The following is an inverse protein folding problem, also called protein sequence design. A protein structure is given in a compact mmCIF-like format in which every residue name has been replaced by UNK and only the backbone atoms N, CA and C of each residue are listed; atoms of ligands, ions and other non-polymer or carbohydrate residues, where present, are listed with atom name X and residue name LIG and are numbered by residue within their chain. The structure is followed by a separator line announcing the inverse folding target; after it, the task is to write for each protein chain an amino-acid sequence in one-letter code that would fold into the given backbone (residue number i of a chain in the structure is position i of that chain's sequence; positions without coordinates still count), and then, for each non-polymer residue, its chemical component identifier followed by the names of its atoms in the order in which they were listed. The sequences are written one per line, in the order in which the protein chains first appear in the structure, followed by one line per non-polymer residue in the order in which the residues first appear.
data_IF_981210458047
#
_entry.id   IF_981210458047
#
_cell.length_a   1.000
_cell.length_b   1.000
_cell.length_c   1.000
_cell.angle_alpha   90.00
_cell.angle_beta   90.00
_cell.angle_gamma   90.00
#
_symmetry.space_group_name_H-M   'P 1'
#
loop_
_entity.id
_entity.type
_entity.pdbx_description
1 polymer ?
#
# COMPACT_ATOMS: atom_id res chain seq x y z
N UNK A 1 7.29 33.23 0.00
CA UNK A 1 6.23 32.31 0.59
C UNK A 1 5.75 32.54 1.64
N UNK A 2 4.29 32.55 1.95
CA UNK A 2 3.36 33.32 2.69
C UNK A 2 3.06 32.43 3.30
N UNK A 3 2.63 32.65 5.33
CA UNK A 3 2.30 31.84 6.05
C UNK A 3 0.50 32.42 6.05
N UNK A 4 0.17 30.89 5.84
CA UNK A 4 -1.28 30.80 6.11
C UNK A 4 -1.59 30.84 7.72
N UNK A 5 -2.43 31.95 7.63
CA UNK A 5 -3.53 31.97 9.23
C UNK A 5 -4.69 30.49 9.28
N UNK A 6 -4.02 30.07 10.16
CA UNK A 6 -5.18 28.76 10.08
C UNK A 6 -6.36 28.83 10.96
N UNK A 7 -7.76 29.28 10.54
CA UNK A 7 -8.91 29.13 11.20
C UNK A 7 -10.09 27.90 10.21
N UNK A 8 -8.94 27.25 10.04
CA UNK A 8 -9.30 25.96 9.08
C UNK A 8 -10.33 24.87 9.43
N UNK A 9 -11.61 24.54 9.71
CA UNK A 9 -12.09 23.02 10.57
C UNK A 9 -10.86 22.01 9.88
N UNK A 10 -10.80 21.22 10.85
CA UNK A 10 -9.64 20.05 10.94
C UNK A 10 -8.43 20.27 11.06
N UNK A 11 -7.61 21.23 11.17
CA UNK A 11 -6.92 21.92 10.93
C UNK A 11 -6.00 22.75 12.45
N UNK A 12 -5.26 22.03 13.03
CA UNK A 12 -4.90 22.37 14.91
C UNK A 12 -4.23 23.70 14.89
N UNK A 13 -4.51 24.73 15.50
CA UNK A 13 -3.86 25.56 15.29
C UNK A 13 -2.50 25.66 15.83
N UNK A 14 -1.87 25.02 15.89
CA UNK A 14 -0.04 24.89 15.49
C UNK A 14 0.67 24.37 14.59
N UNK A 15 -0.13 24.28 13.69
CA UNK A 15 0.32 23.78 12.23
C UNK A 15 0.90 24.94 11.80
N UNK A 16 2.36 24.75 10.98
CA UNK A 16 2.82 25.37 10.50
C UNK A 16 2.99 25.63 8.68
N UNK A 17 1.76 26.49 7.94
CA UNK A 17 1.90 25.91 6.56
C UNK A 17 2.53 27.15 5.65
N UNK A 18 3.67 26.96 5.26
CA UNK A 18 4.74 27.87 4.16
C UNK A 18 4.81 28.00 3.06
N UNK A 19 3.52 28.38 2.30
CA UNK A 19 3.89 28.12 0.57
C UNK A 19 2.93 29.42 0.27
N UNK A 20 3.40 29.64 -1.57
CA UNK A 20 2.96 30.37 -2.28
C UNK A 20 1.03 30.24 -3.15
N UNK A 21 1.18 28.87 -2.72
CA UNK A 21 -0.14 28.52 -3.36
C UNK A 21 -0.51 26.72 -2.34
N UNK A 22 -1.52 26.92 -1.94
CA UNK A 22 -2.30 26.03 -0.99
C UNK A 22 -3.81 25.59 -1.74
N UNK A 23 -4.10 24.43 -1.82
CA UNK A 23 -5.09 23.63 -2.13
C UNK A 23 -5.79 22.70 -1.06
N UNK A 24 -6.23 22.68 -0.19
CA UNK A 24 -7.05 22.12 0.65
C UNK A 24 -8.52 21.63 0.92
N UNK A 25 -8.92 20.44 0.64
CA UNK A 25 -9.93 20.22 0.88
C UNK A 25 -10.67 20.15 1.92
N UNK A 26 -12.52 20.12 2.19
CA UNK A 26 -12.85 20.96 3.72
C UNK A 26 -12.29 19.85 4.54
N UNK A 27 -12.55 18.08 4.28
CA UNK A 27 -12.31 17.13 5.41
C UNK A 27 -10.79 16.78 5.43
N UNK A 28 -9.93 17.38 5.19
CA UNK A 28 -8.33 17.06 5.82
C UNK A 28 -8.24 17.51 6.62
N UNK A 29 -7.80 16.79 7.70
CA UNK A 29 -7.60 16.47 9.18
C UNK A 29 -5.56 16.77 9.21
N UNK A 30 -5.25 17.96 9.93
CA UNK A 30 -4.09 18.09 10.43
C UNK A 30 -3.73 18.13 11.75
N UNK A 31 -2.72 17.06 12.40
CA UNK A 31 -2.44 16.85 13.92
C UNK A 31 -1.36 18.67 14.27
N UNK A 32 -1.40 18.88 15.37
CA UNK A 32 -0.56 19.51 16.38
C UNK A 32 0.67 19.67 15.92
N UNK A 33 1.16 20.95 16.05
CA UNK A 33 2.83 20.60 15.53
C UNK A 33 3.27 20.17 14.42
N UNK A 34 2.73 20.18 13.52
CA UNK A 34 2.98 19.73 12.08
C UNK A 34 3.56 20.83 10.83
N UNK A 35 4.17 20.82 10.15
CA UNK A 35 4.89 21.91 9.38
C UNK A 35 4.88 21.47 7.76
N UNK A 36 4.25 22.32 6.68
CA UNK A 36 4.35 22.01 5.74
C UNK A 36 4.69 23.14 4.80
N UNK A 37 5.81 22.53 4.21
CA UNK A 37 6.88 23.98 3.12
C UNK A 37 7.08 23.59 1.83
N UNK A 38 6.73 24.45 1.16
CA UNK A 38 6.41 24.32 -0.46
C UNK A 38 6.42 25.27 -1.20
N UNK A 39 6.32 25.55 -2.54
CA UNK A 39 5.76 26.37 -3.42
C UNK A 39 4.25 26.37 -3.64
N UNK A 40 3.47 25.20 -3.89
CA UNK A 40 2.70 24.46 -4.30
C UNK A 40 2.29 23.34 -3.25
N UNK A 41 1.14 23.31 -2.35
CA UNK A 41 0.59 22.57 -1.52
C UNK A 41 -0.96 22.19 -2.22
N UNK A 42 -1.21 21.06 -2.38
CA UNK A 42 -2.10 20.45 -2.82
C UNK A 42 -2.62 18.91 -1.88
N UNK A 43 -3.59 19.29 -1.20
CA UNK A 43 -3.97 17.94 -0.07
C UNK A 43 -5.56 17.54 -0.46
N UNK A 44 -5.89 17.00 -1.24
CA UNK A 44 -6.93 16.07 -1.39
C UNK A 44 -7.70 15.94 0.00
N UNK A 45 -9.29 15.62 -0.18
CA UNK A 45 -10.11 15.05 0.42
C UNK A 45 -10.26 13.98 1.81
N UNK A 46 -10.30 13.84 2.78
CA UNK A 46 -10.30 12.49 3.65
C UNK A 46 -8.97 12.23 4.13
N UNK A 47 -8.29 13.15 4.09
CA UNK A 47 -6.62 12.96 3.72
C UNK A 47 -6.05 13.38 5.62
N UNK A 48 -5.41 12.29 6.36
CA UNK A 48 -4.86 12.52 7.72
C UNK A 48 -3.71 12.84 7.92
N UNK A 49 -3.54 13.89 8.38
CA UNK A 49 -2.13 13.86 8.52
C UNK A 49 -1.78 13.80 9.96
N UNK A 50 -0.97 12.79 10.92
CA UNK A 50 -0.80 12.71 12.26
C UNK A 50 -0.19 14.53 13.03
N UNK A 51 0.36 14.04 14.11
CA UNK A 51 0.59 15.14 14.67
C UNK A 51 2.38 15.42 14.44
N UNK A 52 3.32 16.23 14.72
CA UNK A 52 4.80 16.37 14.34
C UNK A 52 5.31 15.92 13.42
N UNK A 53 4.17 16.03 11.79
CA UNK A 53 4.79 15.85 10.57
C UNK A 53 5.52 16.88 10.22
N UNK A 54 6.53 16.84 9.26
CA UNK A 54 7.71 17.86 8.65
C UNK A 54 7.72 17.22 7.49
N UNK A 55 6.66 17.74 6.43
CA UNK A 55 6.61 17.90 4.95
C UNK A 55 7.30 19.09 4.16
N UNK A 56 8.16 19.13 3.63
CA UNK A 56 8.82 19.76 2.79
C UNK A 56 8.72 19.79 1.38
N UNK A 57 9.04 20.13 0.28
CA UNK A 57 8.93 20.06 -0.85
C UNK A 57 8.59 21.07 -1.68
N UNK A 58 9.36 21.91 -3.41
CA UNK A 58 8.98 22.37 -3.65
C UNK A 58 7.16 22.26 -4.36
N UNK A 59 7.03 21.26 -4.67
CA UNK A 59 5.48 20.70 -4.98
C UNK A 59 5.25 19.56 -4.25
N UNK A 60 4.35 19.56 -3.21
CA UNK A 60 3.57 18.63 -2.07
C UNK A 60 2.03 18.44 -3.07
N UNK A 61 2.39 17.13 -3.46
CA UNK A 61 0.60 16.28 -3.49
C UNK A 61 0.59 15.44 -3.03
N UNK A 62 -0.78 15.21 -2.00
CA UNK A 62 -1.01 14.22 -1.35
C UNK A 62 -2.76 13.83 -1.72
N UNK A 63 -2.79 12.62 -2.22
CA UNK A 63 -4.24 11.99 -2.95
C UNK A 63 -4.96 11.79 -1.98
N UNK A 64 -6.11 11.93 -2.16
CA UNK A 64 -7.36 11.85 -1.14
C UNK A 64 -7.00 10.35 -0.11
N UNK A 65 -7.71 10.43 0.97
CA UNK A 65 -7.46 9.89 1.98
C UNK A 65 -6.16 9.41 2.49
N UNK A 66 -5.31 9.84 2.24
CA UNK A 66 -3.73 9.53 2.86
C UNK A 66 -3.92 9.45 4.16
N UNK A 67 -3.23 8.94 4.95
CA UNK A 67 -3.26 8.75 6.37
C UNK A 67 -1.09 8.90 6.47
N UNK A 68 -0.68 9.76 6.80
CA UNK A 68 0.45 10.09 7.51
C UNK A 68 0.32 9.63 8.66
N UNK A 69 0.48 8.98 9.64
CA UNK A 69 1.18 8.98 11.18
C UNK A 69 1.96 9.92 11.78
N UNK A 70 1.85 10.03 12.76
CA UNK A 70 2.77 11.26 13.84
C UNK A 70 4.64 10.95 13.29
N UNK A 71 5.17 12.03 13.88
CA UNK A 71 6.32 12.65 13.26
C UNK A 71 6.87 11.64 11.87
N UNK A 72 6.23 11.60 11.13
CA UNK A 72 6.37 11.84 9.80
C UNK A 72 7.12 12.76 9.04
N UNK A 73 8.34 12.49 8.65
CA UNK A 73 9.14 13.26 7.72
C UNK A 73 9.46 13.23 6.28
N UNK A 74 9.32 14.47 5.59
CA UNK A 74 9.60 14.25 4.29
C UNK A 74 10.16 15.57 3.88
N UNK A 75 11.57 15.42 3.15
CA UNK A 75 12.75 16.53 2.81
C UNK A 75 12.65 16.08 1.19
N UNK A 76 11.81 16.55 0.45
CA UNK A 76 12.22 16.30 -1.37
C UNK A 76 12.42 17.95 -1.58
N UNK A 77 13.21 17.88 -2.87
CA UNK A 77 13.55 19.08 -3.28
C UNK A 77 12.50 19.89 -4.13
N UNK A 78 11.95 18.81 -4.82
CA UNK A 78 11.41 19.17 -6.22
C UNK A 78 9.97 18.91 -5.97
N UNK A 79 9.43 17.42 -6.49
CA UNK A 79 8.21 16.97 -6.03
C UNK A 79 7.98 16.12 -5.05
N UNK A 80 7.45 15.86 -4.06
CA UNK A 80 6.77 14.44 -2.77
C UNK A 80 5.36 14.72 -3.48
N UNK A 81 4.98 13.75 -4.25
CA UNK A 81 3.61 13.20 -4.68
C UNK A 81 2.94 11.71 -4.18
N UNK A 82 1.82 11.52 -3.99
CA UNK A 82 1.55 10.38 -3.10
C UNK A 82 0.24 10.38 -4.07
N UNK A 83 -0.21 9.08 -4.25
CA UNK A 83 -1.64 8.62 -5.11
C UNK A 83 -2.82 8.34 -3.53
N UNK A 84 -4.04 8.26 -4.17
CA UNK A 84 -5.20 7.93 -3.28
C UNK A 84 -4.81 7.07 -2.02
N UNK A 85 -5.32 7.56 -1.09
CA UNK A 85 -5.21 6.69 0.33
C UNK A 85 -3.61 5.56 0.21
N UNK A 86 -2.55 6.34 0.21
CA UNK A 86 -1.13 6.50 0.26
C UNK A 86 -0.85 6.31 2.49
N UNK A 87 -0.50 5.81 3.01
CA UNK A 87 -0.19 5.14 4.31
C UNK A 87 1.15 5.15 4.81
N UNK A 88 1.78 6.12 5.20
CA UNK A 88 2.93 6.27 5.94
C UNK A 88 2.57 6.83 7.72
N UNK A 89 3.29 5.14 8.03
CA UNK A 89 3.23 4.61 9.12
C UNK A 89 4.16 5.85 10.10
N UNK A 90 4.35 4.98 11.39
CA UNK A 90 5.55 6.16 12.24
C UNK A 90 6.31 6.07 12.03
N UNK A 91 7.12 7.34 11.97
CA UNK A 91 8.67 7.97 11.65
C UNK A 91 9.34 7.21 10.54
N UNK A 92 8.48 7.31 9.33
CA UNK A 92 8.85 7.01 7.94
C UNK A 92 10.01 8.30 7.89
N UNK A 93 10.92 8.38 7.17
CA UNK A 93 11.41 9.69 6.77
C UNK A 93 12.14 9.30 5.04
N UNK A 94 12.02 10.69 4.69
CA UNK A 94 12.06 10.62 2.87
C UNK A 94 12.88 11.86 3.03
N UNK A 95 14.01 11.27 2.11
CA UNK A 95 15.03 12.08 1.57
C UNK A 95 15.44 11.91 0.47
N UNK A 96 15.30 12.77 -0.41
CA UNK A 96 15.69 12.77 -2.37
C UNK A 96 15.23 13.97 -3.13
N UNK A 97 15.87 13.98 -4.38
CA UNK A 97 15.46 14.93 -5.41
C UNK A 97 13.98 14.81 -5.31
N UNK A 98 13.04 13.88 -6.00
CA UNK A 98 11.58 13.71 -5.67
C UNK A 98 11.62 12.20 -5.67
N UNK A 99 10.04 12.20 -5.43
CA UNK A 99 9.45 11.17 -4.70
C UNK A 99 7.77 11.12 -5.35
N UNK A 100 7.92 10.23 -5.92
CA UNK A 100 6.23 9.87 -6.28
C UNK A 100 6.02 8.16 -6.13
N UNK A 101 4.98 8.23 -5.57
CA UNK A 101 3.78 7.27 -5.29
C UNK A 101 2.46 6.49 -5.88
N UNK A 102 2.08 6.03 -6.36
CA UNK A 102 0.66 5.83 -7.03
C UNK A 102 -0.11 5.76 -5.88
N UNK A 103 -1.19 4.90 -6.44
CA UNK A 103 -2.32 4.89 -5.29
C UNK A 103 -2.04 3.35 -4.73
N UNK A 104 -2.53 3.79 -3.06
CA UNK A 104 -2.20 2.64 -2.33
C UNK A 104 -0.84 2.05 -1.70
N UNK A 105 0.16 3.46 -1.51
CA UNK A 105 1.42 3.18 -0.95
C UNK A 105 0.97 2.79 0.39
N UNK A 106 2.18 1.87 0.88
CA UNK A 106 2.35 1.45 2.12
C UNK A 106 3.64 1.38 2.77
N UNK A 107 4.34 2.67 3.81
CA UNK A 107 5.29 2.72 4.56
C UNK A 107 5.36 2.09 5.82
N UNK A 108 5.46 1.34 5.60
CA UNK A 108 5.80 0.65 7.44
C UNK A 108 6.78 1.32 8.37
N UNK A 109 6.59 1.13 9.25
CA UNK A 109 7.08 1.98 10.60
C UNK A 109 8.56 2.14 10.44
N UNK A 110 9.03 3.48 10.73
CA UNK A 110 10.71 4.08 10.15
C UNK A 110 11.25 3.42 8.99
N UNK A 111 10.54 3.21 7.98
CA UNK A 111 11.09 2.93 6.48
C UNK A 111 11.68 4.42 6.01
N UNK A 112 12.82 4.55 5.51
CA UNK A 112 13.11 5.69 4.98
C UNK A 112 14.54 5.52 3.66
N UNK A 113 13.38 6.45 2.71
CA UNK A 113 14.30 6.89 1.81
C UNK A 113 14.90 7.76 1.86
N UNK A 114 16.00 7.84 1.41
CA UNK A 114 17.34 8.45 2.12
C UNK A 114 19.02 8.20 2.78
N UNK A 115 19.71 8.74 3.36
CA UNK A 115 21.13 8.53 3.32
C UNK A 115 22.28 9.26 2.59
N UNK A 116 23.20 8.79 2.52
CA UNK A 116 24.50 9.20 1.87
C UNK A 116 24.18 9.59 0.50
N UNK A 117 24.18 10.97 0.22
CA UNK A 117 24.44 11.51 -1.14
C UNK A 117 23.04 11.99 -2.29
N UNK A 118 22.01 11.89 -0.94
CA UNK A 118 20.36 12.04 -0.69
C UNK A 118 20.36 13.68 -1.31
N UNK A 119 19.62 14.12 -2.91
CA UNK A 119 19.46 15.46 -3.39
C UNK A 119 20.10 15.63 -3.96
N UNK A 120 21.04 14.98 -4.89
CA UNK A 120 21.61 15.14 -5.86
C UNK A 120 20.65 15.02 -7.54
N UNK A 121 20.81 15.67 -8.71
CA UNK A 121 20.35 15.46 -9.39
C UNK A 121 19.34 14.40 -9.92
N UNK A 122 19.70 13.36 -9.69
CA UNK A 122 19.76 12.04 -10.24
C UNK A 122 18.93 11.63 -8.86
N UNK A 123 18.86 11.70 -7.53
CA UNK A 123 18.32 10.39 -6.76
C UNK A 123 16.55 11.02 -6.70
N UNK A 124 16.29 10.27 -8.03
CA UNK A 124 14.59 10.14 -8.23
C UNK A 124 14.16 8.94 -7.91
N UNK A 125 13.07 8.76 -6.92
CA UNK A 125 12.16 7.45 -6.33
C UNK A 125 11.43 7.97 -7.36
N UNK A 126 10.55 6.44 -7.76
CA UNK A 126 9.55 6.03 -8.10
C UNK A 126 8.69 5.40 -7.77
N UNK A 127 7.73 4.96 -7.53
CA UNK A 127 6.86 3.73 -7.02
C UNK A 127 5.45 4.02 -7.45
N UNK A 128 5.20 2.58 -7.80
CA UNK A 128 3.73 2.74 -8.68
C UNK A 128 2.98 2.59 -7.72
N UNK A 129 1.26 2.06 -8.33
CA UNK A 129 0.40 1.67 -7.68
C UNK A 129 0.49 0.21 -6.44
N UNK A 130 -0.52 0.23 -5.50
CA UNK A 130 -0.43 -1.14 -4.63
C UNK A 130 0.86 -1.52 -3.90
N UNK A 131 1.77 -0.65 -3.21
CA UNK A 131 3.25 -0.70 -3.31
C UNK A 131 3.11 -1.06 -1.59
N UNK A 132 3.95 -2.28 -1.40
CA UNK A 132 4.14 -2.40 0.26
C UNK A 132 5.77 -2.22 0.74
N UNK A 133 6.31 -1.03 0.74
CA UNK A 133 7.45 -0.83 1.41
C UNK A 133 7.54 -1.12 2.99
N UNK A 134 8.19 -2.15 3.48
CA UNK A 134 8.00 -2.98 5.03
C UNK A 134 8.65 -2.44 5.94
N UNK A 135 8.03 -2.28 7.15
CA UNK A 135 8.94 -1.71 8.41
C UNK A 135 10.74 -1.61 8.40
N UNK A 136 11.04 -0.83 8.16
CA UNK A 136 12.73 -0.44 8.47
C UNK A 136 13.24 -1.02 7.62
N UNK A 137 12.79 -0.69 6.52
CA UNK A 137 13.17 -0.29 4.90
C UNK A 137 14.31 0.68 4.46
N UNK A 138 15.20 0.22 3.78
CA UNK A 138 15.74 1.60 3.20
C UNK A 138 15.97 1.21 1.68
N UNK A 139 15.77 2.71 1.05
CA UNK A 139 15.67 2.84 -0.57
C UNK A 139 16.65 4.08 -0.03
N UNK A 140 18.01 3.59 -0.69
CA UNK A 140 19.08 4.74 -0.56
C UNK A 140 19.68 5.09 -1.89
N UNK A 141 19.09 6.21 -2.58
CA UNK A 141 18.87 6.85 -3.61
C UNK A 141 20.21 7.81 -4.20
N UNK A 142 20.84 8.01 -4.81
CA UNK A 142 21.77 8.36 -5.38
C UNK A 142 21.62 8.76 -7.26
N UNK A 143 21.33 7.26 -7.74
CA UNK A 143 20.80 7.45 -8.76
C UNK A 143 19.30 6.68 -8.85
N UNK A 144 18.23 6.69 -10.23
CA UNK A 144 17.50 6.09 -9.12
C UNK A 144 16.71 4.72 -8.50
N UNK A 145 15.92 4.64 -8.06
CA UNK A 145 15.08 3.64 -7.69
C UNK A 145 14.18 3.74 -8.42
N UNK A 146 13.13 2.48 -9.30
CA UNK A 146 12.17 2.55 -9.72
C UNK A 146 11.45 0.76 -9.71
N UNK A 147 10.44 1.71 -8.71
CA UNK A 147 9.60 0.38 -8.30
C UNK A 147 8.32 0.26 -9.07
N UNK A 148 7.43 -1.06 -9.67
CA UNK A 148 6.19 -0.99 -10.22
C UNK A 148 5.63 -1.13 -9.40
N UNK A 149 4.01 -1.55 -10.41
CA UNK A 149 2.98 -1.77 -9.54
C UNK A 149 3.27 -3.08 -9.07
N UNK A 150 1.90 -3.06 -7.73
CA UNK A 150 2.19 -4.16 -7.28
C UNK A 150 2.98 -5.30 -6.65
N UNK A 151 3.85 -3.70 -5.89
CA UNK A 151 5.32 -4.42 -5.63
C UNK A 151 4.77 -5.17 -3.80
N UNK A 152 5.33 -6.06 -3.49
CA UNK A 152 5.20 -6.33 -1.88
C UNK A 152 6.90 -6.74 -1.59
N UNK A 153 7.05 -5.87 0.01
CA UNK A 153 8.22 -6.42 0.53
C UNK A 153 7.74 -6.25 1.96
N UNK A 154 8.94 -7.40 2.58
CA UNK A 154 8.56 -7.77 3.83
C UNK A 154 9.76 -6.57 4.37
N UNK A 155 9.42 -6.42 5.65
CA UNK A 155 10.12 -5.63 6.84
C UNK A 155 12.05 -5.86 6.62
N UNK A 156 12.89 -4.98 6.38
CA UNK A 156 14.42 -4.65 6.37
C UNK A 156 14.45 -4.61 4.69
N UNK A 157 13.66 -4.81 3.87
CA UNK A 157 14.36 -4.45 2.29
C UNK A 157 15.69 -3.38 2.41
N UNK A 158 16.54 -3.86 2.04
CA UNK A 158 17.40 -2.93 1.95
C UNK A 158 17.93 -2.62 0.13
N UNK A 159 17.73 -1.44 -0.67
CA UNK A 159 18.24 -1.27 -2.31
C UNK A 159 19.25 -0.29 -1.70
N UNK A 160 20.62 -0.24 -2.91
CA UNK A 160 21.53 0.49 -3.31
C UNK A 160 21.84 0.82 -4.20
N UNK A 161 21.79 2.08 -4.44
CA UNK A 161 22.13 2.57 -6.10
C UNK A 161 23.96 2.88 -6.13
N UNK A 162 24.41 3.03 -5.45
CA UNK A 162 25.57 3.12 -4.96
C UNK A 162 26.40 1.83 -3.88
N UNK A 163 27.76 1.35 -4.66
CA UNK A 163 28.75 0.34 -3.83
C UNK A 163 29.93 0.72 -4.24
N UNK A 164 30.93 -0.41 -3.47
CA UNK A 164 32.03 -0.57 -3.32
C UNK A 164 33.61 0.62 -4.07
N UNK A 165 34.07 0.58 -4.27
CA UNK A 165 35.40 0.66 -4.55
C UNK A 165 36.03 -0.62 -4.88
N UNK A 166 36.54 -0.24 -5.87
CA UNK A 166 37.51 -1.78 -6.67
C UNK A 166 38.91 -1.59 -6.42
N UNK A 167 40.06 -2.02 -5.66
CA UNK A 167 40.76 -1.54 -6.36
C UNK A 167 41.99 -0.37 -5.94
N UNK A 168 41.40 0.27 -5.29
CA UNK A 168 41.88 1.84 -4.93
C UNK A 168 41.87 2.10 -3.66
N UNK A 169 42.29 2.83 -2.86
CA UNK A 169 42.25 3.07 -1.33
C UNK A 169 41.45 4.41 -1.18
N UNK A 170 40.70 4.04 -0.53
CA UNK A 170 39.29 5.14 0.11
C UNK A 170 39.68 6.66 0.16
N UNK A 171 40.60 6.84 0.27
CA UNK A 171 41.45 8.53 0.11
C UNK A 171 42.24 8.29 -1.19
N UNK A 172 41.97 7.43 -2.21
CA UNK A 172 42.66 7.81 -3.55
C UNK A 172 41.91 8.58 -4.33
N UNK A 173 40.82 9.31 -4.05
CA UNK A 173 39.42 10.01 -5.04
C UNK A 173 38.92 9.72 -5.98
N UNK A 174 38.58 8.27 -6.19
CA UNK A 174 38.42 7.73 -7.45
C UNK A 174 36.73 7.71 -7.20
N UNK A 175 35.56 7.90 -8.22
CA UNK A 175 34.40 7.30 -8.29
C UNK A 175 33.89 6.35 -7.58
N UNK A 176 32.97 6.49 -7.04
CA UNK A 176 32.15 5.37 -6.33
C UNK A 176 31.36 4.48 -7.59
N UNK A 177 30.73 3.30 -7.88
CA UNK A 177 30.31 3.11 -8.93
C UNK A 177 28.88 3.38 -8.09
N UNK A 178 28.02 3.84 -8.89
CA UNK A 178 26.72 3.62 -9.01
C UNK A 178 25.89 3.11 -10.18
N UNK A 179 24.57 2.46 -10.01
CA UNK A 179 23.84 2.18 -10.86
C UNK A 179 22.37 2.23 -10.46
N UNK A 180 21.49 2.27 -11.27
CA UNK A 180 20.02 2.57 -10.39
C UNK A 180 19.41 1.04 -10.58
N UNK A 181 18.26 1.36 -9.60
CA UNK A 181 17.56 -0.01 -9.35
C UNK A 181 16.42 -0.24 -9.59
N UNK A 182 15.75 -1.55 -10.59
CA UNK A 182 14.76 -1.27 -11.20
C UNK A 182 13.95 -2.73 -10.56
N UNK A 183 12.47 -2.54 -10.45
CA UNK A 183 11.49 -3.77 -9.67
C UNK A 183 10.38 -3.41 -10.49
N UNK A 184 10.04 -4.44 -11.73
CA UNK A 184 9.13 -4.60 -12.39
C UNK A 184 7.80 -5.18 -11.63
N UNK A 185 6.71 -4.54 -12.38
CA UNK A 185 5.41 -5.11 -11.79
C UNK A 185 5.35 -6.32 -10.91
N UNK A 186 4.35 -6.61 -9.83
CA UNK A 186 3.70 -8.12 -9.59
C UNK A 186 5.23 -8.66 -8.77
N UNK A 187 6.09 -7.49 -8.56
CA UNK A 187 7.34 -8.90 -7.89
C UNK A 187 6.97 -8.68 -6.32
N UNK A 188 7.22 -9.60 -5.22
CA UNK A 188 7.50 -10.08 -3.91
C UNK A 188 8.87 -10.45 -3.84
N UNK A 189 9.23 -9.23 -3.01
CA UNK A 189 10.24 -9.13 -1.87
C UNK A 189 10.33 -9.71 -0.76
N UNK A 190 11.02 -11.01 0.20
CA UNK A 190 10.82 -11.36 1.36
C UNK A 190 11.39 -10.79 1.86
N UNK A 191 11.20 -11.31 3.68
CA UNK A 191 12.07 -10.34 4.49
C UNK A 191 13.51 -10.39 4.44
N UNK A 192 14.24 -9.14 4.84
CA UNK A 192 15.74 -8.95 4.68
C UNK A 192 16.48 -9.30 3.57
N UNK A 193 15.52 -8.46 2.26
CA UNK A 193 16.29 -8.72 1.10
C UNK A 193 17.71 -7.53 0.99
N UNK A 194 18.30 -7.48 -0.02
CA UNK A 194 19.20 -7.00 -0.11
C UNK A 194 19.46 -6.88 -2.21
N UNK A 195 19.66 -5.56 -2.39
CA UNK A 195 19.17 -5.20 -3.86
C UNK A 195 20.50 -4.26 -4.25
N UNK A 196 21.61 -4.80 -4.57
CA UNK A 196 23.15 -4.07 -5.15
C UNK A 196 22.32 -3.23 -6.12
N UNK A 197 23.48 -2.27 -6.30
CA UNK A 197 23.18 -1.17 -7.75
C UNK A 197 23.28 -1.92 -8.97
N UNK A 198 22.23 -1.51 -9.89
CA UNK A 198 22.29 -1.91 -11.04
C UNK A 198 21.68 -2.82 -11.22
N UNK A 199 20.95 -3.32 -10.48
CA UNK A 199 19.95 -4.69 -10.47
C UNK A 199 18.39 -4.72 -11.02
N UNK A 200 18.21 -5.83 -12.03
CA UNK A 200 16.68 -5.18 -11.79
C UNK A 200 15.60 -6.68 -11.75
N UNK A 201 14.99 -6.57 -10.88
CA UNK A 201 13.99 -7.70 -10.95
C UNK A 201 12.88 -7.91 -11.92
N UNK A 202 12.75 -9.11 -12.61
CA UNK A 202 12.12 -8.84 -13.58
C UNK A 202 10.59 -9.50 -13.10
N UNK A 203 9.40 -9.10 -14.13
CA UNK A 203 7.88 -8.91 -13.56
C UNK A 203 7.40 -10.38 -13.39
N UNK A 204 6.17 -10.36 -12.21
CA UNK A 204 6.04 -11.75 -11.38
C UNK A 204 6.74 -12.44 -11.08
N UNK A 205 8.24 -11.95 -10.59
CA UNK A 205 9.33 -12.78 -9.53
C UNK A 205 8.95 -12.59 -8.02
N UNK A 206 9.38 -13.30 -7.23
CA UNK A 206 9.52 -13.81 -5.87
C UNK A 206 10.87 -14.01 -5.75
N UNK A 207 11.21 -13.35 -4.82
CA UNK A 207 12.64 -13.11 -3.72
C UNK A 207 12.64 -14.06 -2.47
N UNK A 208 13.30 -14.55 -2.17
CA UNK A 208 13.31 -15.67 -0.83
C UNK A 208 13.72 -14.50 0.42
N UNK A 209 13.09 -14.63 1.42
CA UNK A 209 13.97 -13.95 2.40
C UNK A 209 15.08 -14.11 2.51
N UNK A 210 15.50 -13.20 3.10
CA UNK A 210 17.23 -13.08 3.25
C UNK A 210 18.02 -13.10 2.26
N UNK A 211 17.88 -12.82 0.88
CA UNK A 211 18.66 -13.36 -0.12
C UNK A 211 19.22 -11.77 -0.61
N UNK A 212 20.36 -11.33 -1.30
CA UNK A 212 21.35 -10.68 -1.56
C UNK A 212 21.55 -10.84 -3.34
N UNK A 213 20.28 -10.02 -3.79
CA UNK A 213 20.39 -10.15 -5.39
C UNK A 213 21.72 -8.74 -5.73
N UNK A 214 22.39 -9.70 -6.00
CA UNK A 214 24.03 -9.00 -7.01
C UNK A 214 23.70 -8.80 -8.36
N UNK A 215 22.41 -9.43 -9.12
CA UNK A 215 22.50 -9.99 -10.86
C UNK A 215 20.89 -9.58 -10.78
N UNK A 216 20.58 -8.99 -12.05
CA UNK A 216 19.26 -8.99 -12.18
C UNK A 216 19.15 -10.13 -12.56
N UNK A 217 17.48 -10.04 -12.45
CA UNK A 217 16.75 -11.49 -12.24
C UNK A 217 15.70 -11.51 -13.24
N UNK A 218 15.29 -12.37 -14.07
CA UNK A 218 14.55 -12.39 -15.27
C UNK A 218 12.91 -12.42 -14.74
N UNK A 219 12.36 -12.34 -15.44
CA UNK A 219 10.67 -12.31 -15.45
C UNK A 219 10.37 -14.16 -14.81
N UNK A 220 9.18 -13.78 -14.00
CA UNK A 220 8.47 -15.43 -13.95
C UNK A 220 9.34 -16.35 -13.10
N UNK A 221 10.42 -15.79 -12.15
CA UNK A 221 10.94 -16.53 -11.54
C UNK A 221 11.08 -16.70 -9.91
N UNK A 222 11.30 -17.80 -8.90
CA UNK A 222 11.89 -17.79 -7.92
C UNK A 222 12.94 -18.04 -7.79
N UNK A 223 13.48 -16.67 -6.43
CA UNK A 223 15.22 -16.83 -6.62
C UNK A 223 15.43 -16.57 -5.04
N UNK A 224 16.74 -17.34 -5.06
CA UNK A 224 16.88 -17.08 -3.31
C UNK A 224 18.00 -17.43 -2.94
N UNK A 225 18.70 -16.76 -2.42
CA UNK A 225 20.52 -17.13 -1.32
C UNK A 225 21.10 -15.69 -1.25
N UNK A 226 22.42 -15.91 -1.15
CA UNK A 226 23.66 -15.00 -1.05
C UNK A 226 24.53 -15.95 -1.95
N UNK A 227 25.05 -15.11 -3.29
CA UNK A 227 23.80 -14.30 -4.16
C UNK A 227 22.68 -15.53 -4.38
N UNK A 228 21.49 -13.97 -4.53
CA UNK A 228 20.54 -14.74 -5.20
C UNK A 228 20.91 -15.66 -6.53
N UNK A 229 20.23 -16.35 -6.92
CA UNK A 229 20.01 -17.27 -8.09
C UNK A 229 18.76 -18.04 -7.83
N UNK A 230 18.22 -17.56 -9.41
CA UNK A 230 17.12 -18.19 -9.57
C UNK A 230 16.86 -20.26 -9.18
N UNK A 231 15.60 -20.46 -8.83
CA UNK A 231 14.96 -21.54 -8.12
C UNK A 231 14.48 -22.43 -9.06
N UNK A 232 13.69 -21.88 -9.49
CA UNK A 232 12.58 -21.96 -10.24
C UNK A 232 11.79 -21.39 -11.23
N UNK A 233 11.62 -21.58 -12.37
CA UNK A 233 10.40 -20.88 -13.06
C UNK A 233 9.28 -20.92 -12.51
N UNK A 234 8.46 -20.06 -12.15
CA UNK A 234 7.06 -19.89 -11.75
C UNK A 234 6.12 -19.07 -12.63
N UNK A 235 4.71 -20.07 -13.11
CA UNK A 235 4.07 -19.72 -13.79
C UNK A 235 2.83 -18.96 -13.18
N UNK A 236 2.58 -17.53 -13.40
CA UNK A 236 2.11 -16.18 -13.16
C UNK A 236 0.20 -16.77 -14.11
N UNK A 237 -0.05 -17.50 -13.43
CA UNK A 237 -1.39 -16.79 -14.14
C UNK A 237 -2.71 -16.36 -13.31
N UNK A 238 -3.52 -15.73 -14.10
CA UNK A 238 -4.69 -15.29 -13.58
C UNK A 238 -5.39 -16.19 -13.14
N UNK A 239 -5.92 -15.86 -11.99
CA UNK A 239 -7.56 -16.53 -11.77
C UNK A 239 -8.69 -16.53 -12.28
N UNK A 240 -9.62 -17.51 -13.20
CA UNK A 240 -10.67 -17.03 -13.99
C UNK A 240 -11.55 -16.17 -13.12
N UNK A 241 -12.69 -15.12 -13.18
CA UNK A 241 -13.26 -14.60 -12.09
C UNK A 241 -14.07 -15.67 -11.53
N UNK A 242 -14.70 -16.59 -11.70
CA UNK A 242 -15.26 -17.49 -10.36
C UNK A 242 -14.45 -17.79 -9.73
N UNK A 243 -13.25 -18.48 -9.84
CA UNK A 243 -12.15 -18.80 -9.10
C UNK A 243 -11.49 -17.60 -8.02
N UNK A 244 -11.50 -16.21 -8.53
CA UNK A 244 -11.21 -14.97 -8.00
C UNK A 244 -12.07 -14.55 -7.04
N UNK A 245 -13.80 -14.91 -7.35
CA UNK A 245 -14.73 -15.11 -6.80
C UNK A 245 -14.72 -15.63 -4.90
N UNK A 246 -14.24 -17.12 -5.33
CA UNK A 246 -14.15 -18.10 -4.77
C UNK A 246 -13.04 -17.48 -3.39
N UNK A 247 -11.97 -17.24 -3.76
CA UNK A 247 -10.77 -16.82 -3.08
C UNK A 247 -10.78 -15.82 -2.23
N UNK A 248 -11.73 -14.36 -2.66
CA UNK A 248 -12.03 -13.12 -2.06
C UNK A 248 -13.08 -13.10 -0.87
N UNK A 249 -14.05 -14.42 -1.56
CA UNK A 249 -15.16 -14.55 -0.29
C UNK A 249 -14.95 -15.61 0.53
N UNK A 250 -13.68 -16.53 0.09
CA UNK A 250 -12.91 -16.97 2.04
C UNK A 250 -11.91 -16.20 2.45
N UNK A 251 -11.41 -15.21 1.85
CA UNK A 251 -10.98 -14.23 2.78
C UNK A 251 -12.15 -13.58 3.70
N UNK A 252 -13.36 -13.01 2.76
CA UNK A 252 -14.41 -12.17 3.72
C UNK A 252 -15.06 -13.42 4.62
N UNK A 253 -14.90 -14.78 4.59
CA UNK A 253 -15.19 -15.89 5.50
C UNK A 253 -14.39 -15.62 6.72
N UNK A 254 -13.01 -15.62 6.24
CA UNK A 254 -12.02 -15.32 7.46
C UNK A 254 -12.17 -14.00 8.23
N UNK A 255 -12.68 -13.51 7.85
CA UNK A 255 -12.65 -11.74 8.40
C UNK A 255 -14.23 -11.84 9.02
N UNK A 256 -15.17 -12.48 8.89
CA UNK A 256 -16.32 -12.80 9.68
C UNK A 256 -16.53 -13.71 10.74
N UNK A 257 -15.54 -14.72 10.53
CA UNK A 257 -15.05 -15.57 11.71
C UNK A 257 -14.65 -15.03 12.59
N UNK A 258 -13.12 -13.57 12.36
CA UNK A 258 -12.50 -13.03 13.30
C UNK A 258 -13.52 -11.75 13.95
N UNK A 259 -14.51 -11.69 13.09
CA UNK A 259 -15.21 -10.19 13.97
C UNK A 259 -16.33 -11.03 15.01
N UNK A 260 -16.54 -12.10 14.75
CA UNK A 260 -17.04 -13.14 15.57
C UNK A 260 -16.71 -13.57 16.84
N UNK A 261 -15.07 -13.91 16.84
CA UNK A 261 -13.98 -13.85 17.74
C UNK A 261 -14.32 -12.59 18.74
N UNK A 262 -14.07 -11.52 17.94
CA UNK A 262 -13.71 -10.33 18.85
C UNK A 262 -15.26 -9.69 19.97
N UNK A 263 -16.66 -10.71 19.50
CA UNK A 263 -18.09 -10.68 19.95
C UNK A 263 -19.04 -10.08 19.56
N UNK A 264 -18.21 -9.89 17.71
CA UNK A 264 -19.23 -9.12 17.06
C UNK A 264 -20.72 -10.24 16.57
N UNK A 265 -21.84 -9.45 16.21
CA UNK A 265 -22.72 -10.89 15.45
C UNK A 265 -22.68 -10.74 14.00
N UNK A 266 -22.05 -11.80 13.50
CA UNK A 266 -21.90 -12.21 11.82
C UNK A 266 -22.85 -12.88 11.10
N UNK A 267 -24.00 -12.82 10.67
CA UNK A 267 -24.66 -13.80 9.97
C UNK A 267 -24.17 -14.49 8.95
N UNK A 268 -24.80 -16.04 9.03
CA UNK A 268 -24.14 -16.70 8.11
C UNK A 268 -24.68 -16.44 6.69
N UNK A 269 -23.63 -17.00 5.60
CA UNK A 269 -23.75 -16.84 4.10
C UNK A 269 -25.69 -17.22 3.65
N UNK A 270 -26.07 -15.77 3.02
CA UNK A 270 -26.94 -16.02 2.39
C UNK A 270 -26.81 -17.02 1.25
N UNK A 271 -27.72 -17.77 1.10
CA UNK A 271 -27.71 -18.43 -0.87
C UNK A 271 -27.29 -17.66 -1.91
N UNK A 272 -27.79 -16.22 -1.51
CA UNK A 272 -27.47 -14.88 -2.58
C UNK A 272 -25.79 -14.72 -2.21
N UNK A 273 -25.08 -15.01 -1.38
CA UNK A 273 -23.96 -14.74 -1.31
C UNK A 273 -23.37 -13.25 -0.42
N UNK A 274 -24.24 -12.90 -0.16
CA UNK A 274 -24.67 -11.45 1.07
C UNK A 274 -23.86 -12.00 2.27
N UNK A 275 -23.02 -11.07 2.88
CA UNK A 275 -22.40 -10.75 4.24
C UNK A 275 -23.48 -9.87 4.73
N UNK A 276 -24.04 -10.10 6.36
CA UNK A 276 -23.92 -9.14 7.10
C UNK A 276 -23.35 -8.94 8.19
N UNK A 277 -22.82 -8.33 8.50
CA UNK A 277 -22.06 -8.21 10.02
C UNK A 277 -22.85 -6.95 10.56
N UNK A 278 -23.32 -7.36 12.36
CA UNK A 278 -23.88 -6.69 13.15
C UNK A 278 -23.02 -6.59 14.50
N UNK A 279 -22.44 -5.22 14.77
CA UNK A 279 -21.59 -5.33 15.65
C UNK A 279 -21.96 -4.84 17.54
N UNK A 280 -22.54 -5.60 18.11
CA UNK A 280 -22.77 -5.17 19.90
C UNK A 280 -21.82 -4.72 20.35
N UNK A 281 -21.67 -3.29 20.80
CA UNK A 281 -21.49 -1.82 21.69
C UNK A 281 -20.81 -1.95 22.84
N UNK A 282 -19.85 -0.34 22.45
CA UNK A 282 -20.71 0.46 23.92
C UNK A 282 -20.46 1.78 23.19
N UNK A 283 -20.75 2.52 24.56
CA UNK A 283 -21.36 4.20 24.26
C UNK A 283 -21.69 4.86 23.14
N UNK A 284 -21.77 4.53 21.72
CA UNK A 284 -22.48 5.66 20.86
C UNK A 284 -23.56 5.07 20.50
N UNK A 285 -24.54 5.61 20.04
CA UNK A 285 -26.05 6.35 19.98
C UNK A 285 -26.63 5.49 18.95
N UNK A 286 -25.62 4.28 18.23
CA UNK A 286 -26.30 3.80 17.07
C UNK A 286 -25.52 2.85 16.18
N UNK A 287 -26.22 1.39 16.70
CA UNK A 287 -24.80 0.31 16.06
C UNK A 287 -25.18 0.29 14.26
N UNK A 288 -23.60 -0.04 14.16
CA UNK A 288 -23.02 0.37 13.12
C UNK A 288 -23.56 -0.95 12.11
N UNK A 289 -23.99 -1.23 11.11
CA UNK A 289 -24.38 -2.76 10.24
C UNK A 289 -23.97 -2.78 8.51
N UNK A 290 -23.22 -3.78 8.30
CA UNK A 290 -22.64 -3.60 7.33
C UNK A 290 -23.35 -4.77 6.51
N UNK A 291 -23.08 -5.00 4.86
CA UNK A 291 -23.51 -5.68 4.45
C UNK A 291 -22.49 -6.35 3.45
N UNK A 292 -22.00 -7.28 2.99
CA UNK A 292 -20.81 -7.47 2.16
C UNK A 292 -20.85 -8.34 0.61
N UNK A 293 -20.97 -8.18 -0.23
CA UNK A 293 -21.27 -8.93 -1.73
C UNK A 293 -20.13 -8.88 -2.54
N UNK A 294 -19.50 -10.67 -2.52
CA UNK A 294 -18.26 -10.90 -3.73
C UNK A 294 -18.85 -11.12 -4.76
N UNK A 295 -18.58 -9.88 -5.76
CA UNK A 295 -18.93 -10.75 -7.30
C UNK A 295 -17.62 -10.31 -8.22
N UNK A 296 -17.97 -10.78 -9.84
CA UNK A 296 -17.19 -10.38 -11.02
C UNK A 296 -18.31 -9.32 -11.22
N UNK A 297 -17.37 -8.10 -11.93
CA UNK A 297 -17.58 -7.13 -12.81
C UNK A 297 -19.20 -7.42 -13.79
N UNK A 298 -18.93 -8.86 -14.42
CA UNK A 298 -19.97 -8.98 -15.26
C UNK A 298 -21.57 -9.22 -14.72
N UNK A 299 -21.23 -9.51 -13.31
CA UNK A 299 -22.51 -9.89 -12.13
C UNK A 299 -23.36 -8.75 -12.12
N UNK A 300 -24.73 -8.90 -11.94
CA UNK A 300 -25.21 -7.47 -12.08
C UNK A 300 -25.15 -7.20 -10.51
N UNK A 301 -25.34 -5.77 -10.71
CA UNK A 301 -25.05 -5.25 -8.88
C UNK A 301 -26.22 -5.59 -8.06
N UNK A 302 -26.05 -6.11 -6.92
CA UNK A 302 -27.37 -6.72 -6.18
C UNK A 302 -28.21 -5.70 -6.07
N UNK A 303 -30.09 -5.48 -5.92
CA UNK A 303 -30.37 -4.58 -5.41
C UNK A 303 -30.56 -4.35 -3.98
N UNK A 304 -29.65 -2.64 -4.05
CA UNK A 304 -29.50 -2.24 -2.59
C UNK A 304 -30.28 -1.22 -1.97
N UNK A 305 -31.15 -2.44 -1.43
CA UNK A 305 -32.67 -1.54 -0.68
C UNK A 305 -31.89 -1.64 0.88
N UNK A 306 -33.09 -0.41 1.92
CA UNK A 306 -33.33 -0.67 3.32
C UNK A 306 -31.98 -0.16 3.58
N UNK A 307 -32.26 0.34 5.03
CA UNK A 307 -31.30 1.01 6.38
C UNK A 307 -29.68 0.85 6.15
N UNK A 308 -29.45 -0.70 5.85
CA UNK A 308 -27.85 -1.24 6.25
C UNK A 308 -27.21 -0.61 4.89
N UNK A 309 -25.69 0.17 5.41
CA UNK A 309 -24.69 -0.06 4.27
C UNK A 309 -24.42 -1.32 3.52
N UNK A 310 -23.62 -0.82 2.54
CA UNK A 310 -23.19 -1.91 1.49
C UNK A 310 -21.63 -1.56 1.85
N UNK A 311 -21.14 -2.96 1.00
CA UNK A 311 -19.78 -2.90 0.57
C UNK A 311 -19.71 -4.15 -0.35
N UNK A 312 -19.47 -3.25 -1.39
CA UNK A 312 -19.61 -4.25 -2.90
C UNK A 312 -17.75 -4.97 -3.23
N UNK A 313 -17.82 -6.21 -3.44
CA UNK A 313 -16.25 -6.48 -3.97
C UNK A 313 -16.22 -6.97 -5.12
N UNK A 314 -15.37 -6.19 -5.76
CA UNK A 314 -15.61 -6.49 -7.63
C UNK A 314 -14.11 -7.29 -7.33
N UNK A 315 -13.92 -8.17 -8.23
CA UNK A 315 -12.53 -9.20 -7.77
C UNK A 315 -11.81 -9.36 -9.24
N UNK A 316 -12.69 -8.68 -10.68
CA UNK A 316 -11.90 -8.60 -11.49
C UNK A 316 -12.32 -7.17 -12.47
N UNK A 317 -13.00 -5.98 -11.59
CA UNK A 317 -12.38 -5.07 -12.08
C UNK A 317 -13.67 -4.27 -11.59
N UNK A 318 -14.16 -2.68 -11.75
CA UNK A 318 -15.17 -2.19 -11.73
C UNK A 318 -16.09 -2.32 -12.78
N UNK A 319 -17.72 -2.35 -13.05
CA UNK A 319 -17.78 -2.39 -14.21
C UNK A 319 -17.95 -0.86 -14.63
N UNK A 320 -18.10 -0.76 -15.69
CA UNK A 320 -18.12 0.07 -16.92
C UNK A 320 -19.07 1.46 -16.31
N UNK A 321 -18.76 2.36 -15.91
CA UNK A 321 -19.81 3.97 -15.39
C UNK A 321 -20.14 3.15 -14.19
N UNK A 322 -19.54 2.13 -13.25
CA UNK A 322 -20.34 1.94 -11.75
C UNK A 322 -20.33 3.31 -11.01
N UNK A 323 -18.93 4.17 -11.25
CA UNK A 323 -18.77 4.96 -10.45
C UNK A 323 -19.91 6.14 -10.30
N UNK A 324 -20.15 6.53 -11.64
CA UNK A 324 -21.21 7.43 -12.13
C UNK A 324 -23.01 7.03 -11.76
N UNK A 325 -23.31 5.69 -12.08
CA UNK A 325 -24.37 5.02 -11.76
C UNK A 325 -24.93 4.62 -10.40
N UNK A 326 -23.89 4.95 -9.41
CA UNK A 326 -23.63 4.77 -8.08
C UNK A 326 -24.24 6.23 -7.54
N UNK A 327 -23.53 7.55 -8.43
CA UNK A 327 -24.40 8.67 -7.88
C UNK A 327 -25.41 8.97 -8.50
N UNK A 328 -26.18 8.51 -9.73
CA UNK A 328 -27.10 8.61 -10.44
C UNK A 328 -28.40 7.80 -9.67
N UNK A 329 -28.05 6.89 -9.30
CA UNK A 329 -29.33 5.84 -8.04
C UNK A 329 -29.20 6.18 -6.90
N UNK A 330 -28.62 7.81 -6.64
CA UNK A 330 -28.20 8.15 -5.03
C UNK A 330 -28.29 6.98 -4.10
N UNK A 331 -27.22 5.67 -4.36
CA UNK A 331 -26.33 5.19 -3.74
C UNK A 331 -24.73 5.63 -3.28
N UNK A 332 -25.16 6.28 -2.51
CA UNK A 332 -23.78 7.29 -2.48
C UNK A 332 -23.28 6.60 -1.04
N UNK A 333 -24.18 5.33 -0.16
CA UNK A 333 -24.20 4.41 1.22
C UNK A 333 -22.94 3.69 0.95
N UNK A 334 -23.04 3.79 -0.43
CA UNK A 334 -22.23 2.45 -0.79
C UNK A 334 -20.93 2.40 -1.19
N UNK A 335 -20.12 0.96 -0.32
CA UNK A 335 -18.78 1.19 -0.40
C UNK A 335 -18.22 0.09 -1.69
N UNK A 336 -17.49 0.25 -1.53
CA UNK A 336 -16.92 -0.75 -2.89
C UNK A 336 -15.50 -0.20 -2.62
N UNK A 337 -15.11 -2.20 -3.35
CA UNK A 337 -13.26 -2.54 -3.39
C UNK A 337 -13.37 -3.09 -5.21
N UNK A 338 -12.46 -2.58 -5.80
CA UNK A 338 -11.93 -3.62 -6.90
C UNK A 338 -10.79 -4.25 -6.33
N UNK A 339 -10.66 -5.31 -6.17
CA UNK A 339 -9.30 -6.62 -6.21
C UNK A 339 -8.56 -5.92 -7.39
N UNK A 340 -9.17 -6.38 -8.47
CA UNK A 340 -8.40 -6.24 -9.68
C UNK A 340 -7.40 -5.27 -9.55
N UNK A 341 -8.06 -4.03 -9.59
CA UNK A 341 -7.31 -2.50 -9.46
C UNK A 341 -6.80 -1.69 -8.17
N UNK A 342 -7.39 -2.32 -7.01
CA UNK A 342 -6.82 -1.81 -5.97
C UNK A 342 -7.85 -0.52 -5.72
N UNK A 343 -8.72 -0.41 -6.76
CA UNK A 343 -9.66 0.64 -7.00
C UNK A 343 -10.72 0.74 -5.30
N UNK A 344 -11.11 1.70 -4.68
CA UNK A 344 -12.01 1.60 -3.59
C UNK A 344 -12.44 3.06 -3.17
N UNK A 345 -13.85 3.39 -3.03
CA UNK A 345 -14.74 3.99 -3.00
C UNK A 345 -16.15 4.17 -1.93
N UNK A 346 -16.31 5.05 -1.60
CA UNK A 346 -18.02 4.93 -0.79
C UNK A 346 -17.62 5.48 0.85
N UNK A 347 -18.24 5.41 1.34
CA UNK A 347 -18.34 6.19 2.87
C UNK A 347 -17.22 5.20 3.52
N UNK A 348 -16.95 5.58 4.84
CA UNK A 348 -15.99 5.03 6.08
C UNK A 348 -16.79 4.53 6.86
N UNK A 349 -16.34 3.60 7.59
CA UNK A 349 -16.94 3.50 8.75
C UNK A 349 -16.34 2.58 9.32
N UNK A 350 -16.78 2.06 10.71
CA UNK A 350 -15.23 0.90 11.66
C UNK A 350 -15.41 -0.06 10.65
N UNK A 351 -16.65 -1.09 10.50
CA UNK A 351 -16.62 -2.15 9.67
C UNK A 351 -16.12 -2.13 7.91
N UNK A 352 -16.48 -1.21 7.50
CA UNK A 352 -15.76 -1.16 6.09
C UNK A 352 -13.95 -0.73 6.43
N UNK A 353 -13.85 -0.01 6.95
CA UNK A 353 -12.76 0.14 7.23
C UNK A 353 -11.52 -1.28 7.25
N UNK A 354 -12.26 -1.76 8.24
CA UNK A 354 -11.97 -3.37 9.06
C UNK A 354 -11.38 -4.51 7.88
N UNK A 355 -12.76 -4.18 7.37
CA UNK A 355 -13.08 -5.17 5.94
C UNK A 355 -11.80 -4.76 4.82
N UNK A 356 -11.35 -3.26 4.85
CA UNK A 356 -10.60 -3.14 3.93
C UNK A 356 -9.19 -3.86 4.56
N UNK A 357 -8.75 -3.02 5.20
CA UNK A 357 -7.76 -3.54 6.31
C UNK A 357 -7.34 -4.75 5.95
N UNK A 358 -8.47 -5.89 5.95
CA UNK A 358 -8.44 -7.14 5.75
C UNK A 358 -8.41 -7.89 4.46
N UNK A 359 -8.78 -7.46 3.10
CA UNK A 359 -8.77 -7.43 1.79
C UNK A 359 -7.53 -6.71 1.18
N UNK A 360 -6.92 -5.76 2.30
CA UNK A 360 -5.20 -5.14 2.09
C UNK A 360 -4.72 -6.28 2.29
N UNK A 361 -4.80 -7.09 3.17
CA UNK A 361 -4.12 -8.10 3.98
C UNK A 361 -3.26 -9.48 3.41
N UNK A 362 -4.74 -9.98 3.17
CA UNK A 362 -4.92 -11.11 2.23
C UNK A 362 -5.81 -12.12 1.24
N UNK A 363 -6.28 -10.75 0.68
CA UNK A 363 -6.87 -10.19 -0.59
C UNK A 363 -6.04 -9.51 -1.46
N UNK A 364 -5.06 -8.48 -1.29
CA UNK A 364 -4.92 -7.78 -2.06
C UNK A 364 -3.22 -6.89 -1.19
N UNK A 365 -2.40 -8.42 -1.23
CA UNK A 365 -0.86 -8.17 -0.31
C UNK A 365 -0.51 -8.06 -1.65
N UNK A 366 -0.30 -6.57 -1.57
CA UNK A 366 0.78 -5.68 -2.87
C UNK A 366 1.22 -6.68 -3.85
N UNK A 367 0.03 -6.26 -4.89
CA UNK A 367 0.13 -6.84 -6.28
C UNK A 367 -1.57 -8.18 -6.23
N UNK A 368 -2.63 -8.09 -6.94
CA UNK A 368 -3.57 -8.85 -7.39
C UNK A 368 -2.92 -8.90 -9.06
N UNK A 369 -3.39 -10.60 -9.28
CA UNK A 369 -3.72 -10.98 -10.55
C UNK A 369 -2.72 -12.48 -10.29
N UNK A 370 -1.63 -12.83 -9.56
CA UNK A 370 -1.88 -14.19 -9.28
C UNK A 370 -1.64 -14.71 -7.81
N UNK A 371 -2.70 -15.73 -7.51
CA UNK A 371 -2.66 -16.64 -6.71
C UNK A 371 -1.02 -16.98 -6.90
N UNK A 372 0.02 -16.70 -6.53
CA UNK A 372 1.06 -18.12 -6.29
C UNK A 372 0.34 -18.90 -6.06
N UNK A 373 -0.19 -20.36 -6.84
CA UNK A 373 -0.40 -21.55 -6.69
C UNK A 373 0.67 -22.04 -5.92
N UNK A 374 0.09 -21.88 -4.53
CA UNK A 374 1.17 -21.86 -3.41
C UNK A 374 2.20 -22.72 -3.55
N UNK A 375 3.48 -22.27 -4.10
CA UNK A 375 4.83 -22.93 -3.59
C UNK A 375 4.11 -23.46 -2.76
N UNK A 376 3.96 -24.73 -2.95
CA UNK A 376 4.11 -25.68 -1.71
C UNK A 376 4.94 -25.74 -1.21
N UNK A 377 5.05 -24.92 0.10
CA UNK A 377 6.02 -23.98 0.75
C UNK A 377 7.16 -25.95 1.18
N UNK A 378 7.68 -26.14 0.80
CA UNK A 378 8.30 -27.23 1.21
C UNK A 378 9.18 -27.13 2.84
N UNK A 379 8.79 -26.25 2.85
CA UNK A 379 8.93 -25.19 4.26
C UNK A 379 7.95 -25.52 5.23
N UNK A 380 6.70 -24.92 4.93
CA UNK A 380 5.26 -25.13 5.87
C UNK A 380 4.53 -26.19 5.55
N UNK A 381 4.64 -27.28 4.49
CA UNK A 381 3.94 -28.65 4.91
C UNK A 381 4.15 -29.30 6.53
N UNK A 382 5.19 -28.67 7.15
CA UNK A 382 5.61 -29.33 8.19
C UNK A 382 4.69 -28.83 9.15
N UNK A 383 4.00 -27.54 9.18
CA UNK A 383 2.71 -27.20 9.95
C UNK A 383 1.20 -27.77 9.87
N UNK A 384 1.36 -28.47 8.34
CA UNK A 384 -0.31 -29.12 8.47
C UNK A 384 -0.30 -30.52 8.91
N UNK A 385 0.74 -31.03 9.69
CA UNK A 385 0.64 -32.36 10.35
C UNK A 385 1.32 -31.99 12.00
N UNK A 386 -0.10 -31.33 12.33
CA UNK A 386 -0.27 -32.18 13.86
C UNK A 386 -1.53 -32.77 13.41
N UNK A 387 -0.74 -34.01 13.66
CA UNK A 387 -2.30 -35.35 13.35
C UNK A 387 -3.02 -35.06 14.72
N UNK A 388 -4.36 -35.24 14.59
CA UNK A 388 -4.94 -35.46 15.21
C UNK A 388 -4.65 -36.47 15.93
N UNK A 389 -4.81 -36.43 17.65
CA UNK A 389 -4.69 -37.66 18.24
C UNK A 389 -5.18 -38.95 18.26
N UNK A 390 -4.57 -39.61 17.46
CA UNK A 390 -5.14 -40.95 17.01
C UNK A 390 -5.40 -42.07 18.66
N UNK A 391 -6.50 -41.50 18.70
CA UNK A 391 -7.71 -42.48 20.55
C UNK A 391 -7.27 -41.70 21.32
#
# INVERSE_FOLDING_TARGET
MRNWPLDLPGVDPSVRIHCAELTLAEDVVIGPGTVLVGDRIEIAGGTVIGAGCDVRASHIRIGPRSEFDHGVRVLVAEEFSVGAAARMAQGVRITCRSFTAGNLLYFGDGAVVGYGGTMTSTAHVSIGSRVTIGQHSILNANLPITIGNNVGTGSYLSVWTHGYHFGHGPLDGFETAYAPVTVEDNVWLGFQITLLPGVSVGQNTMVAAGAVVARSLPENVMAAGVPAKVKKTITAQRLASDEAVKAVTAVVDRWAEELRWKGHHVSHRSSDGVWTARLNQSDTASPEQLSVTVQSRDQPVPPLSGTSRHALIFVDGLPDGFTQQRVDAGYLDVSYFDVHNGGMGGPRTRLSEDLRNELRRHAMPCGDTHTFTSIEPEPFNRLSRVAAPQN
#
